data_IF_042393659829
#
_entry.id   IF_042393659829
#
_cell.length_a   1.000
_cell.length_b   1.000
_cell.length_c   1.000
_cell.angle_alpha   90.00
_cell.angle_beta   90.00
_cell.angle_gamma   90.00
#
_symmetry.space_group_name_H-M   'P 1'
#
loop_
_entity.id
_entity.type
_entity.pdbx_description
1 polymer ?
#
# COMPACT_ATOMS: atom_id res chain seq x y z
N UNK A 1 7.41 -14.41 2.18
CA UNK A 1 6.60 -13.75 1.01
C UNK A 1 5.83 -12.68 1.90
N UNK A 2 5.91 -11.32 1.50
CA UNK A 2 5.46 -10.19 2.10
C UNK A 2 4.30 -9.69 2.03
N UNK A 3 3.20 -8.99 2.52
CA UNK A 3 2.27 -8.68 2.12
C UNK A 3 1.94 -7.21 1.77
N UNK A 4 0.76 -7.13 0.35
CA UNK A 4 1.01 -5.75 0.23
C UNK A 4 -1.04 -4.99 0.59
N UNK A 5 -0.99 -4.52 1.65
CA UNK A 5 -2.39 -3.82 0.89
C UNK A 5 -2.12 -2.17 1.01
N UNK A 6 -2.55 -1.85 0.08
CA UNK A 6 -2.50 -0.06 -0.35
C UNK A 6 -3.30 0.38 0.20
N UNK A 7 -3.01 1.17 0.59
CA UNK A 7 -3.70 2.46 1.80
C UNK A 7 -5.08 3.41 0.91
N UNK A 8 -6.06 3.43 1.00
CA UNK A 8 -7.25 4.46 0.18
C UNK A 8 -7.33 5.61 0.33
N UNK A 9 -7.17 6.10 1.65
CA UNK A 9 -7.52 7.46 2.46
C UNK A 9 -6.42 7.85 3.50
N UNK A 10 -6.55 9.11 4.03
CA UNK A 10 -5.56 9.46 5.20
C UNK A 10 -6.93 9.04 6.53
N UNK A 11 -7.86 9.20 6.22
CA UNK A 11 -9.27 8.32 7.18
C UNK A 11 -8.99 6.83 7.25
N UNK A 12 -8.51 5.97 6.19
CA UNK A 12 -8.49 4.62 6.24
C UNK A 12 -6.81 3.92 6.90
N UNK A 13 -5.65 5.00 6.76
CA UNK A 13 -4.66 4.82 7.10
C UNK A 13 -4.87 5.14 9.24
N UNK A 14 -5.00 6.25 9.21
CA UNK A 14 -5.25 6.14 10.44
C UNK A 14 -6.62 5.31 11.29
N UNK A 15 -7.48 4.44 10.36
CA UNK A 15 -8.53 3.64 10.95
C UNK A 15 -7.43 2.14 11.47
N UNK A 16 -6.68 1.73 10.22
CA UNK A 16 -5.86 0.73 10.17
C UNK A 16 -4.91 0.70 11.24
N UNK A 17 -4.25 2.08 11.77
CA UNK A 17 -2.98 2.33 12.63
C UNK A 17 -3.54 2.23 14.08
N UNK A 18 -4.96 2.80 14.48
CA UNK A 18 -5.54 3.07 15.61
C UNK A 18 -6.53 1.90 16.41
N UNK A 19 -7.29 1.19 15.16
CA UNK A 19 -8.25 0.31 15.49
C UNK A 19 -8.12 -1.27 14.63
N UNK A 20 -6.68 -1.28 14.16
CA UNK A 20 -6.39 -2.91 14.05
C UNK A 20 -5.16 -3.27 14.84
N UNK A 21 -5.58 -4.18 15.43
CA UNK A 21 -4.83 -4.71 16.15
C UNK A 21 -3.15 -5.31 15.31
N UNK A 22 -1.91 -4.75 15.53
CA UNK A 22 -1.14 -5.70 14.90
C UNK A 22 -0.40 -4.74 14.06
N UNK A 23 -1.24 -3.77 13.23
CA UNK A 23 -0.81 -2.88 12.56
C UNK A 23 -0.48 -1.90 13.33
N UNK A 24 0.50 -1.07 12.28
CA UNK A 24 1.34 0.03 13.35
C UNK A 24 1.84 0.81 11.71
N UNK A 25 1.69 2.18 11.45
CA UNK A 25 1.85 2.93 10.13
C UNK A 25 3.55 3.46 10.78
N UNK A 26 4.06 3.77 9.83
CA UNK A 26 5.61 4.59 10.55
C UNK A 26 4.96 6.16 9.99
N UNK A 27 5.39 7.45 10.70
CA UNK A 27 4.63 8.33 10.82
C UNK A 27 4.62 8.99 9.64
N UNK A 28 5.97 8.82 8.53
CA UNK A 28 5.85 9.40 7.60
C UNK A 28 5.20 9.18 6.26
N UNK A 29 4.40 8.10 6.35
CA UNK A 29 3.29 6.97 5.92
C UNK A 29 2.56 8.10 6.31
N UNK A 30 2.12 7.77 7.30
CA UNK A 30 0.55 8.46 8.02
C UNK A 30 0.33 10.23 7.90
N UNK A 31 1.32 10.97 7.86
CA UNK A 31 1.92 11.91 7.16
C UNK A 31 1.00 12.34 5.75
N UNK A 32 2.19 11.46 4.36
CA UNK A 32 1.87 11.40 3.42
C UNK A 32 0.60 11.23 3.32
N UNK A 33 -0.28 10.41 4.09
CA UNK A 33 -1.63 10.08 3.71
C UNK A 33 -2.53 11.12 4.39
N UNK A 34 -2.13 12.16 5.01
CA UNK A 34 -2.87 12.69 5.71
C UNK A 34 -3.58 13.92 5.01
N UNK A 35 -4.71 14.38 5.68
CA UNK A 35 -5.98 15.36 4.26
C UNK A 35 -6.15 14.71 3.13
N UNK A 36 -5.63 13.29 2.75
CA UNK A 36 -5.94 12.78 1.26
C UNK A 36 -7.73 11.97 1.76
N UNK A 37 -7.95 11.87 0.42
CA UNK A 37 -9.71 11.14 0.15
C UNK A 37 -9.30 10.94 -1.39
N UNK A 38 -11.01 10.02 -1.58
CA UNK A 38 -11.34 9.76 -2.93
C UNK A 38 -10.02 9.13 -3.74
N UNK A 39 -9.71 9.99 -5.03
CA UNK A 39 -8.73 9.55 -5.94
C UNK A 39 -7.70 9.85 -5.99
N UNK A 40 -7.57 10.69 -4.94
CA UNK A 40 -5.97 11.63 -4.76
C UNK A 40 -5.04 10.41 -3.31
N UNK A 41 -6.35 9.70 -2.49
CA UNK A 41 -5.74 9.04 -1.49
C UNK A 41 -5.48 7.96 -1.90
N UNK A 42 -6.08 6.80 -2.95
CA UNK A 42 -6.03 6.05 -3.58
C UNK A 42 -4.64 5.63 -4.00
N UNK A 43 -4.47 6.93 -5.13
CA UNK A 43 -3.32 7.07 -5.79
C UNK A 43 -2.00 7.15 -4.57
N UNK A 44 -2.53 7.98 -3.67
CA UNK A 44 -0.66 8.25 -2.78
C UNK A 44 -0.64 6.83 -1.94
N UNK A 45 -1.25 5.74 -1.67
CA UNK A 45 -1.44 4.93 -1.05
C UNK A 45 -1.16 3.85 -2.06
N UNK A 46 -1.61 3.47 -3.37
CA UNK A 46 -0.56 2.97 -4.55
C UNK A 46 0.79 3.62 -4.66
N UNK A 47 1.13 4.80 -4.79
CA UNK A 47 2.74 5.30 -4.57
C UNK A 47 3.49 4.76 -3.68
N UNK A 48 2.70 4.81 -2.43
CA UNK A 48 3.50 3.79 -0.89
C UNK A 48 3.40 2.32 -1.43
N UNK A 49 2.90 1.56 -1.87
CA UNK A 49 2.87 0.26 -1.94
C UNK A 49 3.42 0.32 -3.26
N UNK A 50 3.89 0.72 -3.65
CA UNK A 50 4.81 0.44 -5.10
C UNK A 50 6.37 0.75 -4.69
N UNK A 51 6.51 2.13 -3.90
CA UNK A 51 8.00 2.27 -3.58
C UNK A 51 7.91 0.75 -2.20
N UNK A 52 7.45 0.17 -1.94
CA UNK A 52 7.95 -0.62 -0.84
C UNK A 52 8.00 -1.65 -1.78
N UNK A 53 7.48 -2.00 -2.78
CA UNK A 53 7.55 -3.38 -3.84
C UNK A 53 9.58 -2.84 -4.10
N UNK A 54 9.22 -1.80 -4.62
CA UNK A 54 10.66 -1.68 -5.02
C UNK A 54 11.74 -2.01 -3.95
N UNK A 55 11.64 -1.09 -2.95
CA UNK A 55 12.49 -1.33 -1.93
C UNK A 55 12.90 -2.76 -1.36
N UNK A 56 11.77 -4.08 -1.57
CA UNK A 56 12.45 -5.04 -1.11
C UNK A 56 12.20 -5.97 -1.97
N UNK A 57 12.57 -5.38 -3.56
CA UNK A 57 12.77 -6.52 -4.76
C UNK A 57 14.08 -6.65 -4.33
N UNK A 58 14.03 -8.09 -4.57
CA UNK A 58 15.27 -9.04 -4.90
C UNK A 58 16.13 -9.61 -3.12
N UNK A 59 15.38 -9.08 -2.02
CA UNK A 59 15.35 -9.63 -0.58
C UNK A 59 14.12 -10.37 -0.13
N UNK A 60 13.34 -10.46 -1.42
CA UNK A 60 11.92 -11.40 -0.99
C UNK A 60 11.56 -12.33 -2.05
N UNK A 61 10.97 -13.26 -1.38
CA UNK A 61 10.89 -14.79 -2.49
C UNK A 61 9.64 -14.28 -3.21
N UNK A 62 8.62 -13.28 -2.72
CA UNK A 62 7.63 -12.62 -3.64
C UNK A 62 6.63 -12.00 -2.49
N UNK A 63 5.48 -11.02 -3.21
CA UNK A 63 4.29 -10.66 -3.04
C UNK A 63 3.10 -11.22 -2.80
N UNK A 64 2.70 -11.11 -1.72
CA UNK A 64 0.46 -11.31 -1.13
C UNK A 64 0.15 -10.07 -1.67
N UNK A 65 -0.48 -9.99 -2.91
CA UNK A 65 -1.32 -8.37 -2.83
C UNK A 65 -2.74 -9.07 -2.19
N UNK A 66 -2.97 -7.84 -1.52
CA UNK A 66 -4.57 -7.40 -1.05
C UNK A 66 -4.83 -6.07 -1.41
N UNK A 67 -5.52 -5.99 -2.67
CA UNK A 67 -6.01 -4.80 -2.47
C UNK A 67 -7.73 -4.46 -1.95
N UNK A 68 -7.85 -2.99 -1.79
CA UNK A 68 -8.45 -2.56 -0.34
C UNK A 68 -10.31 -3.02 -1.30
N UNK A 69 -11.23 -3.02 -0.54
CA UNK A 69 -12.37 -3.78 -1.23
C UNK A 69 -12.99 -4.01 -2.25
N UNK A 70 -12.05 -5.46 -2.34
CA UNK A 70 -12.52 -5.84 -3.22
C UNK A 70 -12.18 -5.42 -4.87
N UNK A 71 -11.09 -4.38 -4.70
CA UNK A 71 -10.84 -3.56 -5.93
C UNK A 71 -9.76 -4.65 -7.00
N UNK A 72 -9.81 -5.14 -8.52
CA UNK A 72 -9.04 -5.73 -8.61
C UNK A 72 -7.72 -4.89 -9.48
N UNK A 73 -8.07 -3.52 -9.50
CA UNK A 73 -6.93 -2.57 -10.12
C UNK A 73 -5.53 -2.35 -9.23
N UNK A 74 -5.94 -2.10 -8.23
CA UNK A 74 -4.62 -1.46 -7.48
C UNK A 74 -3.76 -3.13 -7.25
N UNK A 75 -4.35 -4.33 -7.89
CA UNK A 75 -3.25 -5.61 -7.44
C UNK A 75 -2.92 -5.95 -8.73
N UNK A 76 -3.38 -5.50 -9.96
CA UNK A 76 -3.14 -5.25 -11.34
C UNK A 76 -1.73 -4.62 -11.57
N UNK A 77 -1.92 -2.90 -11.40
CA UNK A 77 -1.02 -2.23 -11.12
C UNK A 77 0.52 -2.64 -10.23
N UNK A 78 0.46 -2.94 -9.06
CA UNK A 78 1.68 -3.39 -8.53
C UNK A 78 1.94 -5.45 -9.07
N UNK A 79 1.59 -5.83 -10.28
CA UNK A 79 1.70 -7.13 -10.12
C UNK A 79 2.55 -6.63 -11.64
N UNK A 80 2.64 -5.24 -12.30
CA UNK A 80 3.20 -4.91 -13.51
C UNK A 80 4.57 -4.36 -13.04
N UNK A 81 4.23 -3.60 -11.80
CA UNK A 81 5.83 -2.98 -11.01
C UNK A 81 6.44 -4.15 -10.81
N UNK A 82 5.88 -5.27 -9.89
CA UNK A 82 6.63 -6.46 -9.89
C UNK A 82 7.15 -7.35 -11.50
N UNK A 83 6.44 -7.35 -12.03
CA UNK A 83 7.43 -7.89 -13.42
C UNK A 83 7.74 -6.95 -14.25
N UNK A 84 8.31 -5.59 -14.12
CA UNK A 84 9.42 -4.64 -14.49
C UNK A 84 10.30 -4.68 -13.81
N UNK A 85 10.36 -5.33 -12.61
CA UNK A 85 11.58 -4.91 -11.50
C UNK A 85 12.18 -6.65 -11.63
N UNK A 86 12.12 -7.48 -12.79
CA UNK A 86 13.16 -8.60 -12.70
C UNK A 86 13.63 -8.37 -13.60
#
# INVERSE_FOLDING_TARGET
LVGILPLVSGRNAEFLHNEVPGIVLPDEVRKRMAATSGAAGARQGLAIARELVEALSGEVAGFYLMPPFGKVEPALELLEVIRGLR
#
